data_IF_954627930746
#
_entry.id   IF_954627930746
#
_cell.length_a   1.000
_cell.length_b   1.000
_cell.length_c   1.000
_cell.angle_alpha   90.00
_cell.angle_beta   90.00
_cell.angle_gamma   90.00
#
_symmetry.space_group_name_H-M   'P 1'
#
loop_
_entity.id
_entity.type
_entity.pdbx_description
1 polymer ?
#
# COMPACT_ATOMS: atom_id res chain seq x y z
N UNK A 1 -9.54 10.52 19.55
CA UNK A 1 -10.41 9.81 18.64
C UNK A 1 -8.87 9.02 17.74
N UNK A 2 -8.37 8.26 17.90
CA UNK A 2 -7.19 7.74 17.85
C UNK A 2 -7.81 7.05 16.02
N UNK A 3 -7.04 7.33 15.01
CA UNK A 3 -6.82 7.44 13.72
C UNK A 3 -6.51 5.63 13.67
N UNK A 4 -7.46 4.64 13.02
CA UNK A 4 -7.20 3.56 13.03
C UNK A 4 -6.43 3.35 11.89
N UNK A 5 -4.62 3.81 11.88
CA UNK A 5 -3.96 2.96 11.21
C UNK A 5 -4.38 1.77 10.09
N UNK A 6 -4.54 1.98 9.01
CA UNK A 6 -5.01 0.62 8.00
C UNK A 6 -3.34 0.27 7.58
N UNK A 7 -3.44 -1.21 7.87
CA UNK A 7 -1.79 -2.14 7.79
C UNK A 7 -2.15 -2.49 6.26
N UNK A 8 -1.30 -1.90 5.41
CA UNK A 8 -1.58 -2.18 3.87
C UNK A 8 -0.13 -3.18 3.49
N UNK A 9 0.29 -3.67 4.85
CA UNK A 9 1.15 -5.37 4.83
C UNK A 9 0.16 -6.26 3.55
N UNK A 10 1.22 -6.13 2.34
CA UNK A 10 0.73 -7.22 1.08
C UNK A 10 2.27 -7.40 0.57
N UNK A 11 2.23 -8.58 0.17
CA UNK A 11 3.52 -8.87 -0.58
C UNK A 11 4.21 -8.61 -1.41
N UNK A 12 5.29 -8.00 -1.77
CA UNK A 12 4.98 -7.52 -3.20
C UNK A 12 6.19 -8.61 -4.11
N UNK A 13 5.83 -8.86 -5.43
CA UNK A 13 6.19 -10.18 -6.06
C UNK A 13 7.28 -9.69 -7.15
N UNK A 14 8.57 -9.49 -6.49
CA UNK A 14 9.64 -8.85 -7.94
C UNK A 14 9.94 -9.79 -8.98
N UNK A 15 9.83 -10.88 -9.05
CA UNK A 15 9.97 -11.63 -9.79
C UNK A 15 9.23 -12.05 -10.91
N UNK A 16 7.88 -11.29 -10.28
CA UNK A 16 6.36 -11.04 -11.38
C UNK A 16 6.51 -10.17 -12.55
N UNK A 17 6.42 -10.33 -13.81
CA UNK A 17 6.47 -8.71 -14.98
C UNK A 17 5.49 -8.26 -14.81
N UNK A 18 5.17 -7.92 -13.30
CA UNK A 18 3.85 -7.16 -13.35
C UNK A 18 4.47 -5.61 -12.53
N UNK A 19 4.36 -4.67 -12.71
CA UNK A 19 5.38 -3.49 -12.33
C UNK A 19 5.22 -3.20 -10.61
N UNK A 20 5.54 -3.31 -9.66
CA UNK A 20 5.45 -3.03 -8.28
C UNK A 20 4.90 -1.76 -8.20
N UNK A 21 4.52 -0.96 -8.79
CA UNK A 21 3.35 -0.04 -8.08
C UNK A 21 2.00 -0.44 -8.91
N UNK A 22 2.14 -0.70 -9.42
CA UNK A 22 0.45 -1.84 -10.08
C UNK A 22 0.15 -2.78 -8.92
N UNK A 23 0.90 -3.79 -8.39
CA UNK A 23 0.72 -4.71 -7.45
C UNK A 23 0.51 -4.14 -5.93
N UNK A 24 1.10 -3.27 -5.86
CA UNK A 24 0.54 -2.09 -4.95
C UNK A 24 -0.54 -1.71 -5.18
N UNK A 25 -0.89 -0.98 -5.90
CA UNK A 25 -2.58 -0.55 -6.27
C UNK A 25 -3.43 -1.45 -5.92
N UNK A 26 -3.16 -2.75 -6.57
CA UNK A 26 -4.08 -3.77 -6.94
C UNK A 26 -4.10 -4.61 -5.07
N UNK A 27 -3.30 -4.02 -4.38
CA UNK A 27 -3.37 -4.54 -2.59
C UNK A 27 -3.57 -3.43 -2.37
N UNK A 28 -3.68 -2.64 -2.19
CA UNK A 28 -4.47 -1.33 -1.75
C UNK A 28 -6.27 -1.20 -2.19
N UNK A 29 -6.33 -1.58 -3.20
CA UNK A 29 -8.42 -2.01 -3.89
C UNK A 29 -8.39 -3.02 -2.82
N UNK A 30 -7.84 -4.16 -3.15
CA UNK A 30 -8.21 -4.88 -2.23
C UNK A 30 -8.00 -4.98 -0.52
N UNK A 31 -7.62 -4.32 -0.19
CA UNK A 31 -7.49 -3.65 1.58
C UNK A 31 -8.66 -2.96 1.84
N UNK A 32 -9.23 -2.03 0.87
CA UNK A 32 -10.48 -1.03 0.43
C UNK A 32 -11.65 -2.03 0.60
N UNK A 33 -11.65 -2.86 -0.37
CA UNK A 33 -12.94 -3.65 -0.76
C UNK A 33 -12.90 -4.95 0.14
N UNK A 34 -11.91 -5.41 1.02
CA UNK A 34 -12.12 -6.28 2.40
C UNK A 34 -12.56 -5.25 3.50
N UNK A 35 -12.46 -4.13 3.80
CA UNK A 35 -12.59 -3.20 4.50
C UNK A 35 -11.50 -3.07 5.57
N UNK A 36 -10.12 -3.89 4.85
CA UNK A 36 -9.54 -3.68 5.98
C UNK A 36 -8.62 -2.23 5.92
N UNK A 37 -8.95 -1.74 4.70
CA UNK A 37 -8.60 -0.09 5.04
C UNK A 37 -9.77 0.73 5.06
N UNK A 38 -10.19 1.10 6.02
CA UNK A 38 -11.93 1.65 5.89
C UNK A 38 -12.04 2.89 5.17
N UNK A 39 -12.85 3.28 4.29
CA UNK A 39 -12.80 4.65 3.90
C UNK A 39 -12.52 5.61 4.88
N UNK A 40 -11.78 6.68 4.51
CA UNK A 40 -11.41 8.06 5.77
C UNK A 40 -10.18 7.35 6.78
N UNK A 41 -10.02 6.24 6.89
CA UNK A 41 -8.75 5.72 7.43
C UNK A 41 -7.56 6.55 6.85
N UNK A 42 -6.69 6.81 7.40
CA UNK A 42 -5.18 7.90 7.07
C UNK A 42 -3.98 6.00 6.70
N UNK A 43 -4.05 6.35 5.67
CA UNK A 43 -3.13 5.55 5.09
C UNK A 43 -1.63 6.05 6.08
N UNK A 44 -0.71 5.13 5.66
CA UNK A 44 0.87 5.34 6.20
C UNK A 44 1.30 6.23 5.50
N UNK A 45 2.03 7.14 6.06
CA UNK A 45 3.29 7.85 5.29
C UNK A 45 3.96 7.11 3.97
N UNK A 46 3.63 7.39 2.41
CA UNK A 46 4.80 7.29 1.73
C UNK A 46 6.25 6.67 2.15
N UNK A 47 6.99 7.61 2.59
CA UNK A 47 7.81 7.16 3.30
C UNK A 47 8.14 5.27 4.56
N UNK A 48 7.34 5.33 5.29
CA UNK A 48 6.96 4.21 6.07
C UNK A 48 6.35 2.99 5.29
N UNK A 49 5.41 3.40 3.89
CA UNK A 49 5.24 2.75 3.08
C UNK A 49 6.22 1.56 2.55
N UNK A 50 7.02 2.90 1.79
CA UNK A 50 8.64 2.70 1.22
C UNK A 50 9.19 1.54 1.97
N UNK A 51 9.58 1.87 3.24
CA UNK A 51 10.21 1.36 3.96
C UNK A 51 9.95 0.06 4.38
N UNK A 52 9.07 -0.17 4.62
CA UNK A 52 7.98 -1.44 4.84
C UNK A 52 8.10 -2.65 3.75
N UNK A 53 7.72 -1.59 2.50
CA UNK A 53 7.54 -2.46 1.67
C UNK A 53 9.07 -2.91 0.84
N UNK A 54 9.86 -2.24 1.32
CA UNK A 54 11.14 -1.87 0.32
C UNK A 54 11.10 -1.79 -0.90
N UNK A 55 10.18 -0.67 -1.41
CA UNK A 55 9.85 0.01 -2.48
C UNK A 55 10.58 0.93 -2.77
N UNK A 56 11.02 2.02 -3.63
CA UNK A 56 11.17 3.41 -3.98
C UNK A 56 10.08 4.03 -3.54
N UNK A 57 10.42 5.12 -2.84
CA UNK A 57 9.13 6.16 -2.78
C UNK A 57 8.48 6.70 -3.79
N UNK A 58 8.62 7.03 -5.09
CA UNK A 58 8.42 7.32 -6.61
C UNK A 58 7.29 5.72 -7.02
N UNK A 59 7.61 4.74 -6.43
CA UNK A 59 6.99 3.53 -6.50
C UNK A 59 5.63 3.54 -5.93
N UNK A 60 5.83 3.97 -4.08
CA UNK A 60 4.60 4.32 -3.74
C UNK A 60 3.45 5.51 -4.12
N UNK A 61 4.22 6.42 -4.38
CA UNK A 61 3.73 7.92 -5.07
C UNK A 61 2.43 7.66 -6.12
N UNK A 62 3.23 6.62 -7.40
CA UNK A 62 2.63 5.70 -8.44
C UNK A 62 1.44 5.02 -8.00
N UNK A 63 1.49 4.32 -7.00
CA UNK A 63 0.19 3.75 -6.60
C UNK A 63 -1.15 3.87 -5.81
N UNK A 64 -1.02 4.99 -5.23
CA UNK A 64 -2.21 5.88 -4.77
C UNK A 64 -2.86 7.12 -5.21
#
# INVERSE_FOLDING_TARGET
MGARRGRTDTVLDRESPVPLYYQLAQNMETAIRSGRLSSGSHLENEIELARQLRVSRPTVRRAI
#
